data_IF_247578455299
#
_entry.id   IF_247578455299
#
_cell.length_a   1.000
_cell.length_b   1.000
_cell.length_c   1.000
_cell.angle_alpha   90.00
_cell.angle_beta   90.00
_cell.angle_gamma   90.00
#
_symmetry.space_group_name_H-M   'P 1'
#
loop_
_entity.id
_entity.type
_entity.pdbx_description
1 polymer ?
#
# COMPACT_ATOMS: atom_id res chain seq x y z
N UNK A 1 15.62 -20.65 1.29
CA UNK A 1 14.52 -19.26 1.63
C UNK A 1 13.51 -18.94 0.59
N UNK A 2 12.59 -18.57 0.84
CA UNK A 2 11.66 -18.34 -0.15
C UNK A 2 11.70 -17.01 -1.02
N UNK A 3 12.00 -16.66 -2.11
CA UNK A 3 11.61 -15.57 -2.89
C UNK A 3 10.64 -15.31 -3.42
N UNK A 4 9.85 -14.41 -3.13
CA UNK A 4 8.41 -14.02 -3.59
C UNK A 4 8.82 -13.17 -5.02
N UNK A 5 8.08 -13.42 -5.98
CA UNK A 5 8.18 -12.89 -7.47
C UNK A 5 6.98 -11.68 -7.94
N UNK A 6 7.28 -10.96 -8.52
CA UNK A 6 6.35 -10.27 -8.89
C UNK A 6 4.84 -11.17 -9.36
N UNK A 7 3.35 -10.76 -8.29
CA UNK A 7 2.49 -11.70 -8.30
C UNK A 7 2.26 -12.73 -7.35
N UNK A 8 3.60 -12.79 -6.57
CA UNK A 8 3.53 -13.36 -4.97
C UNK A 8 3.70 -12.59 -4.08
N UNK A 9 3.20 -12.87 -2.62
CA UNK A 9 3.32 -12.22 -1.45
C UNK A 9 3.49 -13.32 -0.44
N UNK A 10 4.45 -12.77 0.55
CA UNK A 10 4.17 -13.46 1.75
C UNK A 10 2.36 -13.57 2.64
N UNK A 11 2.01 -14.53 2.41
CA UNK A 11 0.47 -14.76 3.03
C UNK A 11 1.01 -15.27 4.89
N UNK A 12 0.37 -14.83 5.50
CA UNK A 12 -0.21 -15.09 6.73
C UNK A 12 0.14 -17.05 7.31
N UNK A 13 -0.83 -17.45 6.42
CA UNK A 13 -0.78 -18.88 6.33
C UNK A 13 0.49 -19.90 5.83
N UNK A 14 1.24 -19.30 4.89
CA UNK A 14 2.68 -20.07 4.49
C UNK A 14 3.99 -19.63 5.12
N UNK A 15 3.87 -18.42 6.27
CA UNK A 15 5.29 -17.93 6.72
C UNK A 15 5.62 -18.54 7.42
N UNK A 16 6.63 -18.72 7.11
CA UNK A 16 8.20 -19.52 7.94
C UNK A 16 8.24 -19.15 9.37
N UNK A 17 8.84 -20.16 10.53
CA UNK A 17 8.44 -20.00 11.85
C UNK A 17 9.38 -18.85 12.01
N UNK A 18 10.39 -18.59 11.54
CA UNK A 18 12.12 -17.89 12.22
C UNK A 18 11.51 -16.34 11.49
N UNK A 19 10.43 -16.23 10.28
CA UNK A 19 9.83 -14.84 9.81
C UNK A 19 9.27 -14.03 10.74
N UNK A 20 9.14 -12.72 11.58
CA UNK A 20 8.68 -12.27 12.25
C UNK A 20 7.54 -11.16 11.80
N UNK A 21 7.77 -10.95 10.25
CA UNK A 21 7.00 -10.22 9.74
C UNK A 21 5.59 -11.06 9.10
N UNK A 22 4.06 -10.29 8.73
CA UNK A 22 3.04 -11.55 9.03
C UNK A 22 2.66 -11.68 7.49
N UNK A 23 2.70 -10.40 7.23
CA UNK A 23 2.50 -10.08 5.41
C UNK A 23 3.52 -9.45 4.70
N UNK A 24 3.98 -9.73 3.23
CA UNK A 24 4.76 -8.88 2.69
C UNK A 24 4.55 -8.85 1.30
N UNK A 25 4.15 -7.58 0.54
CA UNK A 25 4.17 -8.04 -1.15
C UNK A 25 4.76 -7.07 -1.46
N UNK A 26 4.65 -7.16 -2.88
CA UNK A 26 5.04 -6.00 -4.01
C UNK A 26 3.84 -4.86 -4.25
N UNK A 27 3.68 -3.72 -4.76
CA UNK A 27 2.64 -2.85 -5.49
C UNK A 27 3.11 -2.41 -6.15
N UNK A 28 2.31 -2.03 -7.67
CA UNK A 28 2.88 -0.85 -8.39
C UNK A 28 1.35 -0.73 -9.24
N UNK A 29 1.54 0.71 -9.46
CA UNK A 29 0.77 1.08 -10.26
C UNK A 29 0.98 2.49 -10.97
N UNK A 30 0.74 1.86 -12.41
CA UNK A 30 1.16 2.10 -13.70
C UNK A 30 0.55 3.76 -13.96
N UNK A 31 0.60 4.91 -15.16
CA UNK A 31 0.33 5.43 -15.18
C UNK A 31 -1.13 5.39 -16.38
N UNK A 32 -0.99 3.99 -16.70
CA UNK A 32 -2.72 3.62 -17.50
C UNK A 32 -2.68 2.23 -16.74
N UNK A 33 -3.81 2.35 -16.78
CA UNK A 33 -4.40 1.11 -15.91
C UNK A 33 -4.40 1.05 -14.72
N UNK A 34 -3.86 2.18 -14.14
CA UNK A 34 -3.49 1.57 -12.62
C UNK A 34 -4.87 1.60 -11.35
N UNK A 35 -5.17 0.58 -10.78
CA UNK A 35 -6.03 0.23 -9.95
C UNK A 35 -5.34 0.09 -8.45
N UNK A 36 -6.38 0.60 -7.78
CA UNK A 36 -6.24 0.54 -6.52
C UNK A 36 -7.52 0.77 -5.54
N UNK A 37 -7.97 -0.57 -4.63
CA UNK A 37 -8.56 -0.35 -3.31
C UNK A 37 -8.37 0.32 -2.17
N UNK A 38 -9.40 1.14 -1.47
CA UNK A 38 -9.58 1.57 -0.30
C UNK A 38 -9.57 0.80 0.79
N UNK A 39 -8.65 0.23 1.29
CA UNK A 39 -9.02 -0.61 2.69
C UNK A 39 -8.15 0.18 3.88
N UNK A 40 -8.27 -1.01 5.05
CA UNK A 40 -7.69 -0.98 6.35
C UNK A 40 -7.41 -2.34 6.47
N UNK A 41 -6.86 -2.72 7.43
CA UNK A 41 -6.13 -3.90 8.26
C UNK A 41 -6.38 -3.42 9.92
N UNK A 42 -6.91 -5.05 10.13
CA UNK A 42 -6.48 -5.49 11.67
C UNK A 42 -5.12 -5.23 12.11
N UNK A 43 -3.76 -4.58 11.57
CA UNK A 43 -2.70 -4.86 11.60
C UNK A 43 -1.88 -3.67 10.92
N UNK A 44 -1.01 -2.93 12.03
CA UNK A 44 0.25 -2.07 11.38
C UNK A 44 0.78 -2.18 10.29
N UNK A 45 0.96 -1.55 9.38
CA UNK A 45 1.57 -1.91 8.27
C UNK A 45 2.60 -0.72 7.75
N UNK A 46 3.66 -0.97 6.63
CA UNK A 46 4.65 0.26 6.40
C UNK A 46 4.52 -0.07 4.84
N UNK A 47 4.71 1.24 4.14
CA UNK A 47 4.94 0.70 2.47
C UNK A 47 6.67 1.23 2.40
N UNK A 48 6.94 1.30 1.58
CA UNK A 48 8.31 1.86 1.19
C UNK A 48 8.28 2.15 -0.50
N UNK A 49 8.16 3.28 -0.95
CA UNK A 49 8.17 3.88 -2.14
C UNK A 49 9.25 3.66 -3.11
N UNK A 50 10.11 2.41 -3.70
CA UNK A 50 10.91 2.67 -4.39
C UNK A 50 11.08 3.44 -6.01
N UNK A 51 9.97 3.77 -6.68
CA UNK A 51 10.46 4.53 -7.86
C UNK A 51 9.02 5.70 -7.48
N UNK A 52 8.54 6.68 -8.63
CA UNK A 52 7.68 7.32 -8.69
C UNK A 52 7.32 9.16 -7.69
N UNK A 53 5.59 8.95 -8.14
CA UNK A 53 5.28 10.15 -7.45
C UNK A 53 4.04 9.67 -7.69
N UNK A 54 3.14 10.21 -6.49
CA UNK A 54 1.84 9.89 -6.58
C UNK A 54 1.51 10.80 -5.03
N UNK A 55 0.32 10.60 -5.18
CA UNK A 55 -0.78 11.11 -3.61
C UNK A 55 -1.49 9.80 -2.85
N UNK A 56 -1.22 9.93 -1.92
CA UNK A 56 -2.21 9.17 -0.79
C UNK A 56 -3.06 9.44 0.21
N UNK A 57 -4.00 8.46 0.28
CA UNK A 57 -4.92 8.42 1.63
C UNK A 57 -4.09 7.44 2.61
N UNK A 58 -4.11 8.87 3.67
CA UNK A 58 -3.96 7.93 4.77
C UNK A 58 -4.37 8.77 6.33
N UNK A 59 -4.67 8.07 7.32
CA UNK A 59 -5.73 8.42 8.52
C UNK A 59 -6.33 10.14 8.41
N UNK A 60 -7.02 9.78 7.40
CA UNK A 60 -8.05 10.57 6.70
C UNK A 60 -7.35 11.98 6.00
N UNK A 61 -6.62 12.11 5.50
CA UNK A 61 -5.51 13.29 5.03
C UNK A 61 -4.98 12.82 3.80
N UNK A 62 -4.44 13.35 2.69
CA UNK A 62 -4.31 13.30 1.61
C UNK A 62 -2.69 13.91 1.79
N UNK A 63 -2.03 13.14 1.64
CA UNK A 63 -0.41 13.00 1.20
C UNK A 63 0.52 13.30 0.02
N UNK A 64 1.66 14.01 -0.02
CA UNK A 64 1.91 13.30 -1.48
C UNK A 64 3.00 12.47 -1.18
N UNK A 65 3.77 11.44 -1.72
CA UNK A 65 4.85 10.83 -1.25
C UNK A 65 5.70 10.41 -3.07
N UNK A 66 6.74 9.86 -3.03
CA UNK A 66 7.63 9.99 -3.82
C UNK A 66 8.35 9.01 -3.83
N UNK A 67 9.56 8.73 -4.45
CA UNK A 67 10.45 7.13 -4.54
C UNK A 67 11.98 7.89 -3.13
N UNK A 68 11.85 6.90 -2.31
CA UNK A 68 12.62 6.69 -1.26
C UNK A 68 11.65 6.84 0.07
N UNK A 69 10.31 7.44 0.20
CA UNK A 69 9.36 7.69 1.14
C UNK A 69 9.06 6.03 1.80
N UNK A 70 8.76 6.23 3.31
CA UNK A 70 8.23 5.60 4.12
C UNK A 70 7.03 5.44 4.97
N UNK A 71 6.02 5.12 4.68
CA UNK A 71 4.45 5.56 5.48
C UNK A 71 4.39 4.74 6.11
N UNK A 72 3.97 4.69 7.60
CA UNK A 72 3.21 3.96 8.49
C UNK A 72 1.60 4.19 8.46
N UNK A 73 1.12 2.93 8.32
CA UNK A 73 -0.52 2.97 8.86
C UNK A 73 -0.53 2.30 10.40
N UNK A 74 -1.44 2.65 10.83
CA UNK A 74 -1.83 2.02 12.24
C UNK A 74 -2.84 1.08 12.16
N UNK A 75 -3.27 0.14 12.72
CA UNK A 75 -4.98 -0.70 12.58
C UNK A 75 -5.79 -0.02 12.97
N UNK A 76 -6.93 -0.05 11.55
CA UNK A 76 -7.66 0.63 11.12
C UNK A 76 -7.44 1.91 10.30
N UNK A 77 -5.96 2.81 9.99
CA UNK A 77 -6.02 3.62 9.67
C UNK A 77 -6.78 2.95 8.26
N UNK A 78 -7.54 4.16 7.47
CA UNK A 78 -7.90 3.48 6.11
C UNK A 78 -6.82 4.28 5.34
N UNK A 79 -6.20 3.91 4.58
CA UNK A 79 -5.49 4.15 3.05
C UNK A 79 -5.35 4.06 1.96
N UNK A 80 -5.39 4.79 0.82
CA UNK A 80 -5.50 4.56 -0.80
C UNK A 80 -4.07 5.19 -1.40
N UNK A 81 -4.03 5.01 -2.60
CA UNK A 81 -3.64 5.71 -3.89
C UNK A 81 -4.34 6.33 -4.48
N UNK A 82 -4.41 7.81 -4.31
CA UNK A 82 -5.58 8.63 -4.92
C UNK A 82 -5.21 9.22 -6.52
N UNK A 83 -3.98 9.34 -6.58
CA UNK A 83 -3.16 9.72 -7.85
C UNK A 83 -2.15 9.26 -8.35
N UNK A 84 -1.67 8.96 -9.52
CA UNK A 84 0.14 9.23 -9.53
C UNK A 84 0.50 10.02 -10.78
N UNK A 85 1.30 10.58 -10.63
CA UNK A 85 2.22 11.83 -11.19
C UNK A 85 3.63 10.89 -11.94
N UNK A 86 3.73 10.31 -11.56
CA UNK A 86 4.75 8.76 -12.16
C UNK A 86 4.76 7.39 -11.67
N UNK A 87 5.01 6.26 -12.47
CA UNK A 87 4.56 5.16 -12.06
C UNK A 87 4.75 4.77 -10.78
N UNK A 88 4.27 4.06 -9.79
CA UNK A 88 5.00 4.28 -8.10
C UNK A 88 5.19 2.89 -8.57
N UNK A 89 6.11 2.49 -7.84
CA UNK A 89 6.75 0.92 -7.43
C UNK A 89 7.52 0.81 -6.15
N UNK A 90 6.53 -0.15 -5.49
CA UNK A 90 7.11 -0.11 -3.95
C UNK A 90 6.65 -1.54 -3.34
N UNK A 91 6.87 -1.98 -1.94
CA UNK A 91 6.95 -2.99 -1.26
C UNK A 91 5.82 -2.42 -0.42
N UNK A 92 5.06 -3.58 0.60
CA UNK A 92 4.20 -3.22 2.19
C UNK A 92 4.70 -4.51 2.67
N UNK A 93 4.53 -4.10 4.01
CA UNK A 93 5.08 -5.46 5.18
C UNK A 93 3.87 -5.07 6.18
N UNK A 94 3.25 -6.16 6.92
CA UNK A 94 2.44 -5.99 7.68
C UNK A 94 2.88 -6.94 9.28
N UNK A 95 2.79 -6.41 9.88
CA UNK A 95 3.24 -6.62 11.38
C UNK A 95 3.18 -8.17 11.86
N UNK A 96 1.86 -8.54 11.36
CA UNK A 96 1.45 -10.18 12.07
C UNK A 96 0.87 -10.13 13.05
N UNK A 97 -0.24 -9.45 12.91
CA UNK A 97 -1.70 -9.36 13.61
C UNK A 97 -1.38 -9.42 15.48
N UNK A 98 -0.38 -8.58 15.85
CA UNK A 98 -0.27 -8.69 17.23
C UNK A 98 -1.42 -8.76 18.23
N UNK A 99 -2.84 -8.64 17.56
CA UNK A 99 -4.09 -8.74 18.81
C UNK A 99 -5.06 -9.73 18.34
N UNK A 100 -4.94 -10.59 17.06
CA UNK A 100 -5.46 -12.22 16.11
C UNK A 100 -6.76 -11.22 15.24
N UNK A 101 -6.38 -9.99 15.19
CA UNK A 101 -7.20 -9.47 14.03
C UNK A 101 -7.24 -10.10 13.11
N UNK A 102 -8.55 -9.44 12.01
CA UNK A 102 -8.74 -10.24 10.63
C UNK A 102 -7.63 -9.83 9.38
N UNK A 103 -7.30 -10.89 8.69
CA UNK A 103 -6.40 -10.81 7.82
C UNK A 103 -6.62 -10.04 6.28
N UNK A 104 -6.14 -9.08 6.09
CA UNK A 104 -6.08 -8.98 4.38
C UNK A 104 -6.69 -7.57 4.19
N UNK A 105 -7.47 -7.06 3.20
CA UNK A 105 -8.02 -6.00 2.66
C UNK A 105 -9.18 -5.90 3.74
N UNK A 106 -9.42 -5.22 4.58
CA UNK A 106 -10.84 -4.72 4.88
C UNK A 106 -11.34 -3.42 4.34
N UNK A 107 -12.65 -3.50 3.89
CA UNK A 107 -13.30 -2.48 3.11
C UNK A 107 -14.23 -1.65 4.17
N UNK A 108 -14.89 -0.53 3.84
CA UNK A 108 -16.04 0.00 4.27
C UNK A 108 -17.38 -0.30 3.94
N UNK A 109 -16.88 -0.84 2.88
CA UNK A 109 -18.36 -1.04 2.10
C UNK A 109 -17.76 -1.41 0.89
N UNK A 110 -18.73 -2.41 -0.68
CA UNK A 110 -19.02 -2.48 -1.53
C UNK A 110 -18.23 -2.20 -2.45
N UNK A 111 -18.28 -0.59 -2.66
CA UNK A 111 -17.70 0.15 -3.70
C UNK A 111 -16.29 0.24 -3.18
N UNK A 112 -15.52 0.60 -1.77
CA UNK A 112 -14.07 0.32 -1.62
C UNK A 112 -13.43 -1.06 -2.15
N UNK A 113 -14.16 -1.92 -1.79
CA UNK A 113 -13.62 -3.48 -2.02
C UNK A 113 -13.64 -3.76 -3.72
N UNK A 114 -14.21 -2.84 -4.41
CA UNK A 114 -14.72 -3.04 -6.37
C UNK A 114 -13.29 -2.19 -6.31
N UNK A 115 -12.87 -1.75 -6.05
CA UNK A 115 -11.57 -0.90 -6.15
C UNK A 115 -12.01 0.50 -7.23
N UNK A 116 -10.64 1.42 -7.61
CA UNK A 116 -10.89 2.56 -8.23
C UNK A 116 -10.11 3.04 -9.52
N UNK A 117 -9.88 3.09 -10.40
CA UNK A 117 -9.19 3.92 -11.35
C UNK A 117 -8.24 4.90 -10.59
N UNK A 118 -6.58 4.81 -10.42
CA UNK A 118 -6.16 5.61 -10.45
C UNK A 118 -5.62 6.76 -11.21
N UNK A 119 -5.79 7.38 -11.09
CA UNK A 119 -6.05 8.77 -12.13
C UNK A 119 -4.65 9.16 -12.53
N UNK A 120 -3.74 8.91 -13.22
CA UNK A 120 -2.77 10.04 -13.71
C UNK A 120 -2.80 11.33 -14.28
N UNK A 121 -2.31 12.00 -13.35
CA UNK A 121 -2.38 13.50 -13.15
C UNK A 121 -0.91 14.26 -13.60
N UNK A 122 -0.80 15.17 -13.98
CA UNK A 122 0.23 16.20 -14.32
C UNK A 122 0.95 16.52 -12.86
N UNK A 123 2.21 16.32 -12.81
CA UNK A 123 3.00 16.63 -11.45
C UNK A 123 2.39 17.88 -10.93
N UNK A 124 1.92 18.29 -9.72
CA UNK A 124 1.42 19.31 -9.05
C UNK A 124 2.83 20.61 -8.98
N UNK A 125 2.56 21.80 -9.00
CA UNK A 125 3.38 22.78 -9.21
C UNK A 125 3.96 22.94 -7.30
N UNK A 126 2.97 21.98 -6.65
CA UNK A 126 3.49 22.37 -5.29
C UNK A 126 3.59 21.24 -4.57
N UNK A 127 4.33 20.01 -5.33
CA UNK A 127 4.59 18.60 -5.47
C UNK A 127 6.32 19.39 -4.74
N UNK A 128 6.68 18.42 -3.48
CA UNK A 128 7.39 18.98 -2.62
C UNK A 128 9.17 18.62 -3.37
N UNK A 129 9.91 19.23 -3.12
CA UNK A 129 11.38 19.04 -4.00
C UNK A 129 12.47 18.30 -3.02
N UNK A 130 13.16 17.52 -3.56
CA UNK A 130 14.21 16.87 -2.25
C UNK A 130 15.70 16.51 -2.84
#
# INVERSE_FOLDING_TARGET
>A
MPVYEPGTWLHPGDRPEWCAVGTLGRFAVPLEGGRFDRHHHDDHEVWFFAEGKGRILVDGAERYVQAGDIVLTRAGDVHDIVAVYEPLRGFFTETGLPAGGRTGHLHADESDAAGHEVPALPLPADFPVR
#
